data_IF_276952240035
#
_entry.id   IF_276952240035
#
_cell.length_a   1.000
_cell.length_b   1.000
_cell.length_c   1.000
_cell.angle_alpha   90.00
_cell.angle_beta   90.00
_cell.angle_gamma   90.00
#
_symmetry.space_group_name_H-M   'P 1'
#
loop_
_entity.id
_entity.type
_entity.pdbx_description
1 polymer ?
2 water ?
#
# COMPACT_ATOMS: atom_id res chain seq x y z
N UNK A 1 23.89 37.10 2.52
CA UNK A 1 25.21 36.66 3.01
C UNK A 1 25.45 35.31 2.34
N UNK A 2 26.64 34.77 2.55
CA UNK A 2 27.01 33.45 2.12
C UNK A 2 26.30 32.41 2.99
N UNK A 3 26.01 32.77 4.24
CA UNK A 3 25.21 31.94 5.12
C UNK A 3 23.84 31.83 4.55
N UNK A 4 23.09 32.93 4.55
CA UNK A 4 21.74 33.02 4.00
C UNK A 4 21.57 32.15 2.78
N UNK A 5 22.53 32.20 1.86
CA UNK A 5 22.44 31.50 0.60
C UNK A 5 22.69 30.01 0.81
N UNK A 6 23.71 29.68 1.58
CA UNK A 6 23.98 28.30 1.84
C UNK A 6 22.75 27.79 2.57
N UNK A 7 22.38 28.49 3.63
CA UNK A 7 21.27 28.12 4.47
C UNK A 7 20.00 27.88 3.68
N UNK A 8 19.79 28.63 2.63
CA UNK A 8 18.56 28.47 1.92
C UNK A 8 18.67 27.54 0.68
N UNK A 9 19.89 27.12 0.39
CA UNK A 9 20.14 26.01 -0.47
C UNK A 9 19.79 24.73 0.28
N UNK A 10 20.08 24.67 1.58
CA UNK A 10 19.75 23.53 2.42
C UNK A 10 18.24 23.46 2.55
N UNK A 11 17.63 24.54 3.00
CA UNK A 11 16.20 24.66 2.93
C UNK A 11 15.60 24.04 1.66
N UNK A 12 15.80 24.64 0.49
CA UNK A 12 15.25 24.07 -0.78
C UNK A 12 15.54 22.59 -0.91
N UNK A 13 16.80 22.20 -0.80
CA UNK A 13 17.27 20.87 -1.12
C UNK A 13 16.70 19.79 -0.20
N UNK A 14 16.58 20.10 1.09
CA UNK A 14 16.03 19.21 2.10
C UNK A 14 14.53 19.01 1.87
N UNK A 15 13.82 20.11 1.66
CA UNK A 15 12.41 20.05 1.37
C UNK A 15 12.08 19.11 0.21
N UNK A 16 12.94 19.06 -0.80
CA UNK A 16 12.76 18.19 -1.95
C UNK A 16 13.09 16.74 -1.66
N UNK A 17 13.64 16.49 -0.49
CA UNK A 17 14.15 15.19 -0.12
C UNK A 17 13.31 14.55 0.95
N UNK A 18 12.70 15.34 1.82
CA UNK A 18 11.59 14.86 2.57
C UNK A 18 10.64 14.27 1.50
N UNK A 19 10.03 15.14 0.69
CA UNK A 19 9.19 14.77 -0.45
C UNK A 19 9.56 13.49 -1.20
N UNK A 20 10.85 13.21 -1.33
CA UNK A 20 11.34 12.08 -2.15
C UNK A 20 11.27 10.77 -1.39
N UNK A 21 11.81 10.78 -0.17
CA UNK A 21 11.72 9.68 0.77
C UNK A 21 10.27 9.26 1.02
N UNK A 22 9.38 10.23 1.16
CA UNK A 22 8.00 9.92 1.31
C UNK A 22 7.51 9.22 0.04
N UNK A 23 7.31 9.95 -1.06
CA UNK A 23 6.92 9.36 -2.35
C UNK A 23 7.42 7.92 -2.59
N UNK A 24 8.65 7.60 -2.18
CA UNK A 24 9.25 6.28 -2.47
C UNK A 24 8.92 5.22 -1.44
N UNK A 25 8.72 5.67 -0.20
CA UNK A 25 8.47 4.78 0.90
C UNK A 25 6.99 4.45 0.96
N UNK A 26 6.20 5.28 0.29
CA UNK A 26 4.79 5.04 0.05
C UNK A 26 4.67 4.07 -1.09
N UNK A 27 5.43 4.31 -2.14
CA UNK A 27 5.50 3.45 -3.32
C UNK A 27 5.86 1.99 -3.06
N UNK A 28 6.64 1.73 -2.03
CA UNK A 28 7.02 0.37 -1.64
C UNK A 28 5.97 -0.22 -0.69
N UNK A 29 5.34 0.64 0.10
CA UNK A 29 4.19 0.26 0.86
C UNK A 29 3.13 -0.22 -0.14
N UNK A 30 2.98 0.48 -1.25
CA UNK A 30 1.96 0.12 -2.22
C UNK A 30 2.34 -1.07 -3.09
N UNK A 31 3.62 -1.41 -3.10
CA UNK A 31 4.09 -2.61 -3.79
C UNK A 31 3.58 -3.80 -3.02
N UNK A 32 3.89 -3.82 -1.72
CA UNK A 32 3.46 -4.87 -0.81
C UNK A 32 2.00 -4.75 -0.28
N UNK A 33 1.27 -3.68 -0.58
CA UNK A 33 -0.17 -3.66 -0.37
C UNK A 33 -0.76 -4.54 -1.46
N UNK A 34 -0.52 -4.12 -2.71
CA UNK A 34 -0.82 -4.86 -3.94
C UNK A 34 -0.42 -6.34 -3.90
N UNK A 35 0.52 -6.71 -3.03
CA UNK A 35 1.01 -8.09 -3.00
C UNK A 35 0.32 -8.98 -1.98
N UNK A 36 -0.28 -8.40 -0.94
CA UNK A 36 -1.03 -9.19 0.03
C UNK A 36 -2.53 -9.04 -0.19
N UNK A 37 -2.93 -7.93 -0.79
CA UNK A 37 -4.29 -7.62 -1.24
C UNK A 37 -4.71 -8.65 -2.28
N UNK A 38 -3.74 -9.18 -3.02
CA UNK A 38 -3.94 -10.24 -4.00
C UNK A 38 -4.22 -11.59 -3.37
N UNK A 39 -3.40 -11.95 -2.38
CA UNK A 39 -3.53 -13.21 -1.66
C UNK A 39 -4.82 -13.25 -0.85
N UNK A 40 -5.40 -12.07 -0.65
CA UNK A 40 -6.65 -12.00 0.04
C UNK A 40 -7.80 -12.25 -0.93
N UNK A 41 -7.81 -11.59 -2.09
CA UNK A 41 -8.88 -11.73 -3.10
C UNK A 41 -9.03 -13.19 -3.52
N UNK A 42 -7.94 -13.94 -3.37
CA UNK A 42 -7.87 -15.35 -3.69
C UNK A 42 -8.36 -16.23 -2.55
N UNK A 43 -8.40 -15.70 -1.34
CA UNK A 43 -8.96 -16.40 -0.19
C UNK A 43 -10.45 -16.19 -0.06
N UNK A 44 -10.90 -15.05 -0.58
CA UNK A 44 -12.27 -14.55 -0.58
C UNK A 44 -13.14 -15.25 -1.61
N UNK A 45 -12.49 -15.85 -2.59
CA UNK A 45 -13.13 -16.45 -3.73
C UNK A 45 -13.17 -17.91 -3.44
N UNK A 46 -12.15 -18.40 -2.75
CA UNK A 46 -12.06 -19.77 -2.26
C UNK A 46 -13.05 -19.96 -1.13
N UNK A 47 -13.39 -18.86 -0.49
CA UNK A 47 -14.27 -18.90 0.65
C UNK A 47 -15.66 -18.64 0.17
N UNK A 48 -15.79 -17.96 -0.96
CA UNK A 48 -17.09 -17.66 -1.54
C UNK A 48 -17.76 -18.96 -1.94
N UNK A 49 -16.94 -19.86 -2.49
CA UNK A 49 -17.35 -21.12 -3.01
C UNK A 49 -17.75 -21.99 -1.85
N UNK A 50 -17.01 -21.88 -0.75
CA UNK A 50 -17.34 -22.59 0.48
C UNK A 50 -18.67 -22.18 1.06
N UNK A 51 -19.08 -20.94 0.87
CA UNK A 51 -20.36 -20.48 1.40
C UNK A 51 -21.47 -20.94 0.49
N UNK A 52 -21.18 -20.92 -0.81
CA UNK A 52 -22.09 -21.41 -1.84
C UNK A 52 -22.46 -22.84 -1.49
N UNK A 53 -21.49 -23.76 -1.49
CA UNK A 53 -21.80 -25.14 -1.23
C UNK A 53 -22.48 -25.40 0.08
N UNK A 54 -22.16 -24.64 1.11
CA UNK A 54 -22.76 -24.91 2.41
C UNK A 54 -24.14 -24.25 2.53
N UNK A 55 -24.48 -23.42 1.57
CA UNK A 55 -25.86 -22.98 1.47
C UNK A 55 -26.64 -24.12 0.83
N UNK A 56 -26.04 -24.81 -0.13
CA UNK A 56 -26.60 -25.96 -0.82
C UNK A 56 -26.87 -27.12 0.11
N UNK A 57 -25.95 -27.38 1.04
CA UNK A 57 -26.10 -28.40 2.08
C UNK A 57 -27.22 -28.13 3.04
N UNK A 58 -27.22 -26.97 3.70
CA UNK A 58 -28.32 -26.59 4.64
C UNK A 58 -29.72 -26.80 4.06
N UNK A 59 -29.81 -26.64 2.75
CA UNK A 59 -31.04 -26.59 2.01
C UNK A 59 -31.52 -27.99 1.66
N UNK A 60 -30.60 -28.94 1.54
CA UNK A 60 -30.99 -30.31 1.33
C UNK A 60 -31.68 -30.91 2.58
N UNK A 61 -31.57 -30.23 3.72
CA UNK A 61 -32.32 -30.57 4.93
C UNK A 61 -32.80 -29.35 5.70
#
# INVERSE_FOLDING_TARGET
HTLKTANSYTDVTVSNSTKKAIRESNQYTDHKFHQLDNRLDKLDTRLLKLLASSAALNSLL
#
